data_IF_278502572634
#
_entry.id   IF_278502572634
#
_cell.length_a   1.000
_cell.length_b   1.000
_cell.length_c   1.000
_cell.angle_alpha   90.00
_cell.angle_beta   90.00
_cell.angle_gamma   90.00
#
_symmetry.space_group_name_H-M   'P 1'
#
loop_
_entity.id
_entity.type
_entity.pdbx_description
1 polymer ?
#
# COMPACT_ATOMS: atom_id res chain seq x y z
N UNK A 1 60.17 45.93 -4.40
CA UNK A 1 59.79 44.76 -4.95
C UNK A 1 59.46 43.63 -4.25
N UNK A 2 58.83 43.77 -2.89
CA UNK A 2 58.91 42.39 -2.13
C UNK A 2 57.98 41.26 -2.21
N UNK A 3 57.85 40.37 -2.26
CA UNK A 3 56.96 39.09 -2.13
C UNK A 3 56.56 39.05 -1.33
N UNK A 4 55.41 38.73 -0.39
CA UNK A 4 54.64 38.44 0.74
C UNK A 4 54.49 37.14 0.47
N UNK A 5 55.10 35.90 1.13
CA UNK A 5 55.00 34.50 1.44
C UNK A 5 53.76 34.22 1.80
N UNK A 6 53.21 33.30 1.15
CA UNK A 6 51.56 32.39 1.35
C UNK A 6 51.89 32.19 3.09
N UNK A 7 52.87 32.14 3.57
CA UNK A 7 52.72 31.49 4.79
C UNK A 7 52.52 31.99 6.05
N UNK A 8 51.87 32.97 6.07
CA UNK A 8 51.92 34.35 7.31
C UNK A 8 50.37 34.56 7.48
N UNK A 9 49.37 33.85 6.92
CA UNK A 9 48.05 34.03 6.78
C UNK A 9 47.38 33.05 8.18
N UNK A 10 47.75 31.99 8.59
CA UNK A 10 47.43 31.29 9.16
C UNK A 10 48.17 31.53 10.97
N UNK A 11 48.38 32.32 11.19
CA UNK A 11 48.37 32.92 12.91
C UNK A 11 47.10 33.89 13.82
N UNK A 12 46.09 34.11 13.04
CA UNK A 12 45.66 34.47 13.80
C UNK A 12 44.19 34.47 12.96
N UNK A 13 43.32 33.88 13.67
CA UNK A 13 42.04 33.03 13.85
C UNK A 13 41.27 33.18 15.38
N UNK A 14 40.27 34.31 16.00
CA UNK A 14 39.99 34.16 16.79
C UNK A 14 39.28 33.24 17.08
N UNK A 15 38.99 32.68 18.13
CA UNK A 15 38.03 31.16 18.47
C UNK A 15 37.22 32.40 19.31
N UNK A 16 35.65 32.31 17.74
CA UNK A 16 34.67 32.85 18.00
C UNK A 16 33.71 31.22 17.85
N UNK A 17 33.64 30.72 19.13
CA UNK A 17 32.27 30.10 19.97
C UNK A 17 31.29 29.70 18.81
N UNK A 18 30.99 29.17 18.16
CA UNK A 18 30.12 28.84 17.32
C UNK A 18 29.33 28.11 18.13
N UNK A 19 28.39 28.25 19.14
CA UNK A 19 27.01 27.34 19.44
C UNK A 19 26.09 27.31 18.29
N UNK A 20 26.99 25.68 17.89
CA UNK A 20 25.63 25.27 16.72
C UNK A 20 24.79 24.95 17.82
N UNK A 21 23.66 25.38 17.53
CA UNK A 21 22.44 24.76 18.03
C UNK A 21 22.14 23.34 17.58
N UNK A 22 22.21 22.55 18.33
CA UNK A 22 21.73 21.41 17.61
C UNK A 22 20.19 21.58 17.81
N UNK A 23 19.59 22.51 16.74
CA UNK A 23 18.31 22.31 16.69
C UNK A 23 17.65 20.49 16.68
N UNK A 24 16.93 20.48 17.86
CA UNK A 24 16.48 18.77 17.33
C UNK A 24 15.32 18.78 16.44
N UNK A 25 15.66 18.12 15.39
CA UNK A 25 14.89 17.79 13.75
C UNK A 25 13.34 17.23 15.14
N UNK A 26 12.47 17.92 14.98
CA UNK A 26 11.53 17.41 15.73
C UNK A 26 11.01 16.49 13.50
N UNK A 27 10.93 15.41 14.17
CA UNK A 27 10.27 14.57 13.16
C UNK A 27 8.78 14.95 12.99
N UNK A 28 8.30 15.53 11.88
CA UNK A 28 6.57 16.10 11.53
C UNK A 28 5.85 14.97 11.93
N UNK A 29 4.78 14.97 12.74
CA UNK A 29 3.74 14.26 12.87
C UNK A 29 3.57 13.28 12.25
N UNK A 30 3.09 11.99 11.91
CA UNK A 30 3.32 11.19 11.29
C UNK A 30 1.36 11.51 10.87
N UNK A 31 0.55 11.67 9.80
CA UNK A 31 -0.64 11.57 9.42
C UNK A 31 -1.06 10.22 8.76
N UNK A 32 -2.28 10.58 8.78
CA UNK A 32 -3.28 9.54 7.41
C UNK A 32 -2.78 9.55 6.05
N UNK A 33 -2.41 10.87 5.92
CA UNK A 33 -1.70 11.24 4.65
C UNK A 33 -0.81 11.59 4.37
N UNK A 34 0.54 11.30 5.23
CA UNK A 34 1.90 11.19 4.93
C UNK A 34 2.45 10.20 4.51
N UNK A 35 3.35 10.71 3.68
CA UNK A 35 4.14 9.79 2.64
C UNK A 35 4.63 8.59 3.25
N UNK A 36 5.01 7.42 2.67
CA UNK A 36 5.65 6.34 3.24
C UNK A 36 6.58 5.48 2.14
N UNK A 37 7.45 5.33 2.23
CA UNK A 37 8.56 4.54 1.25
C UNK A 37 7.66 2.96 1.35
N UNK A 38 7.06 2.22 0.81
CA UNK A 38 6.68 0.83 0.73
C UNK A 38 8.44 -0.46 1.13
N UNK A 39 8.32 -0.73 1.99
CA UNK A 39 9.88 -1.35 2.44
C UNK A 39 10.90 -0.87 1.31
N UNK A 40 11.54 -2.07 0.49
CA UNK A 40 12.56 -1.86 -0.43
C UNK A 40 12.34 -1.21 -1.66
N UNK A 41 11.17 -1.06 -2.17
CA UNK A 41 10.68 -0.66 -2.86
C UNK A 41 10.56 1.34 -3.13
N UNK A 42 10.92 1.59 -4.61
CA UNK A 42 11.06 2.83 -4.56
C UNK A 42 9.70 3.76 -4.66
N UNK A 43 8.81 3.02 -4.20
CA UNK A 43 7.26 3.57 -4.28
C UNK A 43 6.64 4.28 -2.72
N UNK A 44 6.31 5.19 -2.93
CA UNK A 44 5.93 6.39 -2.03
C UNK A 44 4.54 5.88 -1.79
N UNK A 45 3.95 5.58 -1.05
CA UNK A 45 2.42 5.74 -0.90
C UNK A 45 1.72 6.70 0.60
N UNK A 46 0.58 7.04 0.49
CA UNK A 46 -0.11 7.88 1.93
C UNK A 46 -0.42 6.49 2.96
N UNK A 47 -0.23 6.74 3.93
CA UNK A 47 -0.60 5.44 5.09
C UNK A 47 -2.06 4.69 4.89
N UNK A 48 -2.61 6.06 4.63
CA UNK A 48 -4.21 5.72 4.71
C UNK A 48 -4.08 5.70 2.72
N UNK A 49 -5.61 4.45 2.14
CA UNK A 49 -5.52 4.52 1.05
C UNK A 49 -6.57 4.11 0.52
N UNK A 50 -7.47 4.87 -0.95
CA UNK A 50 -8.73 4.78 -0.99
C UNK A 50 -8.96 3.14 -1.84
N UNK A 51 -9.65 1.79 -1.12
CA UNK A 51 -9.63 0.91 -2.12
C UNK A 51 -11.06 0.75 -2.80
N UNK A 52 -10.96 -0.11 -3.83
CA UNK A 52 -12.35 -0.26 -4.51
C UNK A 52 -12.60 -1.33 -4.51
N UNK A 53 -12.23 -2.24 -3.82
CA UNK A 53 -12.45 -3.77 -3.10
C UNK A 53 -13.34 -4.59 -2.51
N UNK A 54 -14.30 -3.50 -1.61
CA UNK A 54 -15.24 -3.82 -0.98
C UNK A 54 -16.11 -4.71 -1.55
N UNK A 55 -16.68 -6.32 -1.50
CA UNK A 55 -17.30 -6.62 -1.76
C UNK A 55 -17.09 -7.30 -3.08
N UNK A 56 -15.59 -7.45 -3.52
CA UNK A 56 -15.12 -7.88 -4.54
C UNK A 56 -15.54 -6.60 -5.69
N UNK A 57 -15.53 -5.18 -5.05
CA UNK A 57 -16.24 -4.01 -5.55
C UNK A 57 -17.59 -3.80 -5.43
N UNK A 58 -18.11 -4.45 -5.47
CA UNK A 58 -19.74 -4.16 -5.40
C UNK A 58 -20.13 -2.63 -5.06
N UNK A 59 -19.41 -2.88 -3.40
CA UNK A 59 -19.97 -1.31 -2.36
C UNK A 59 -19.39 0.07 -3.50
N UNK A 60 -18.55 0.26 -4.48
CA UNK A 60 -18.22 0.87 -5.44
C UNK A 60 -19.08 0.84 -6.36
N UNK A 61 -18.90 -0.17 -7.17
CA UNK A 61 -19.79 0.01 -8.32
C UNK A 61 -21.32 0.23 -8.08
N UNK A 62 -22.00 0.12 -7.01
CA UNK A 62 -23.56 0.50 -6.29
C UNK A 62 -23.50 2.11 -6.09
N UNK A 63 -22.55 2.95 -6.31
CA UNK A 63 -21.99 4.34 -6.30
C UNK A 63 -22.67 4.46 -7.60
N UNK A 64 -22.32 4.16 -8.35
CA UNK A 64 -22.18 4.43 -9.77
C UNK A 64 -21.05 5.59 -10.11
N UNK A 65 -20.53 5.97 -11.29
CA UNK A 65 -19.16 6.49 -11.95
C UNK A 65 -19.55 8.15 -10.86
N UNK A 66 -20.65 8.81 -10.86
CA UNK A 66 -20.26 10.08 -10.17
C UNK A 66 -20.41 9.86 -8.87
N UNK A 67 -20.25 8.59 -8.16
CA UNK A 67 -20.87 8.64 -6.63
C UNK A 67 -18.78 8.34 -6.65
N UNK A 68 -18.48 7.30 -7.28
CA UNK A 68 -16.91 6.53 -7.16
C UNK A 68 -16.04 8.42 -7.47
N UNK A 69 -16.38 9.35 -7.90
CA UNK A 69 -15.36 9.90 -8.59
C UNK A 69 -15.82 11.51 -7.67
N UNK A 70 -16.78 11.24 -7.19
CA UNK A 70 -17.09 12.30 -5.87
C UNK A 70 -16.01 11.82 -4.51
N UNK A 71 -15.86 10.63 -4.31
CA UNK A 71 -15.42 9.82 -3.04
C UNK A 71 -13.67 10.28 -3.97
N UNK A 72 -13.16 9.20 -4.95
CA UNK A 72 -11.78 9.99 -5.25
C UNK A 72 -11.32 11.06 -5.72
N UNK A 73 -12.40 12.50 -5.74
CA UNK A 73 -11.76 13.74 -5.59
C UNK A 73 -11.62 14.34 -4.44
N UNK A 74 -12.67 13.86 -3.57
CA UNK A 74 -12.51 14.13 -2.10
C UNK A 74 -11.65 13.47 -1.36
N UNK A 75 -10.95 12.28 -1.25
CA UNK A 75 -10.42 11.62 -0.97
C UNK A 75 -8.57 12.09 -1.61
N UNK A 76 -8.33 12.86 -2.89
CA UNK A 76 -7.35 13.33 -3.22
C UNK A 76 -7.45 14.90 -2.67
N UNK A 77 -8.33 15.34 -2.47
CA UNK A 77 -8.52 17.07 -1.46
C UNK A 77 -8.23 16.91 -0.51
N UNK A 78 -8.96 15.44 0.40
CA UNK A 78 -7.95 15.49 1.92
C UNK A 78 -6.95 14.92 1.77
N UNK A 79 -5.45 14.76 0.67
CA UNK A 79 -4.29 14.56 0.67
C UNK A 79 -4.30 12.93 0.86
N UNK A 80 -5.06 12.18 0.17
CA UNK A 80 -5.15 10.81 -0.15
C UNK A 80 -4.06 10.52 -1.61
N UNK A 81 -2.98 9.65 -1.38
CA UNK A 81 -2.39 9.42 -2.86
C UNK A 81 -1.71 8.60 -2.91
N UNK A 82 -2.75 7.09 -2.70
CA UNK A 82 -2.78 6.19 -2.97
C UNK A 82 -4.19 5.48 -2.81
N UNK A 83 -4.38 5.11 -4.23
CA UNK A 83 -5.77 4.35 -4.66
C UNK A 83 -5.59 3.01 -5.27
N UNK A 84 -5.87 2.09 -5.00
CA UNK A 84 -6.17 0.31 -5.06
C UNK A 84 -7.10 -0.16 -5.47
N UNK A 85 -6.86 -0.98 -6.65
CA UNK A 85 -8.22 -1.72 -7.72
C UNK A 85 -7.50 -3.00 -7.87
N UNK A 86 -8.30 -3.78 -8.49
CA UNK A 86 -7.93 -4.92 -8.70
C UNK A 86 -8.74 -5.34 -10.25
N UNK A 87 -8.25 -6.38 -10.88
CA UNK A 87 -8.48 -6.68 -12.00
C UNK A 87 -10.17 -8.01 -11.66
N UNK A 88 -10.31 -8.49 -10.61
CA UNK A 88 -11.61 -9.24 -10.36
C UNK A 88 -12.30 -8.61 -9.64
N UNK A 89 -12.36 -6.89 -9.41
CA UNK A 89 -12.94 -6.00 -9.37
C UNK A 89 -14.46 -5.80 -10.18
N UNK A 90 -14.72 -6.51 -10.89
CA UNK A 90 -15.62 -6.07 -12.14
C UNK A 90 -15.41 -4.78 -13.07
N UNK A 91 -16.40 -4.12 -12.65
CA UNK A 91 -15.96 -2.47 -13.41
C UNK A 91 -15.06 -1.70 -12.73
N UNK A 92 -14.54 -1.56 -11.41
CA UNK A 92 -14.11 -1.02 -10.40
C UNK A 92 -13.04 -0.28 -10.85
N UNK A 93 -12.01 -1.09 -11.95
CA UNK A 93 -10.70 -0.45 -12.36
C UNK A 93 -10.92 0.55 -13.54
N UNK A 94 -12.02 0.32 -14.77
CA UNK A 94 -12.40 1.44 -15.53
C UNK A 94 -13.38 2.29 -14.59
N UNK A 95 -13.68 2.48 -13.73
CA UNK A 95 -14.52 3.72 -12.89
C UNK A 95 -13.47 4.59 -12.59
N UNK A 96 -12.28 3.62 -11.82
CA UNK A 96 -11.85 3.95 -10.98
C UNK A 96 -10.77 4.94 -12.07
N UNK A 97 -10.19 4.31 -13.04
CA UNK A 97 -9.39 5.37 -14.07
C UNK A 97 -10.08 6.72 -15.02
N UNK A 98 -11.81 6.57 -15.11
CA UNK A 98 -12.60 7.55 -15.29
C UNK A 98 -12.79 8.70 -13.87
N UNK A 99 -12.32 8.29 -12.67
CA UNK A 99 -12.55 9.17 -11.74
C UNK A 99 -11.18 9.66 -11.76
N UNK A 100 -9.97 9.20 -11.59
CA UNK A 100 -9.09 9.91 -11.78
C UNK A 100 -8.33 10.30 -12.66
N UNK A 101 -9.24 10.81 -14.22
CA UNK A 101 -9.00 11.68 -14.95
C UNK A 101 -8.84 13.06 -14.89
N UNK A 102 -7.49 14.03 -15.03
CA UNK A 102 -7.53 15.48 -14.64
C UNK A 102 -6.85 15.52 -13.68
N UNK A 103 -6.27 14.47 -12.76
CA UNK A 103 -5.42 14.03 -11.41
C UNK A 103 -4.20 13.96 -12.26
N UNK A 104 -2.85 14.96 -11.97
CA UNK A 104 -1.47 14.73 -12.56
C UNK A 104 -1.38 13.05 -11.95
N UNK A 105 -1.09 12.26 -13.02
CA UNK A 105 -0.41 10.50 -13.03
C UNK A 105 0.76 10.62 -11.96
N UNK A 106 1.56 11.31 -12.23
CA UNK A 106 2.56 11.52 -11.15
C UNK A 106 2.45 11.64 -9.38
N UNK A 107 1.29 12.08 -9.41
CA UNK A 107 0.45 12.86 -8.29
C UNK A 107 0.21 11.56 -6.74
N UNK A 108 -0.40 11.10 -7.92
CA UNK A 108 -0.81 9.35 -6.74
C UNK A 108 0.04 8.24 -7.29
N UNK A 109 0.38 7.27 -5.92
CA UNK A 109 -0.05 6.05 -6.43
C UNK A 109 -1.21 5.11 -7.01
N UNK A 110 -1.21 4.40 -8.11
CA UNK A 110 -2.31 3.67 -8.24
C UNK A 110 -1.50 1.90 -8.07
N UNK A 111 -2.63 1.14 -7.46
CA UNK A 111 -2.26 -0.31 -7.56
C UNK A 111 -3.17 -0.91 -7.88
N UNK A 112 -2.98 -2.13 -8.33
CA UNK A 112 -3.78 -2.93 -9.04
C UNK A 112 -3.65 -4.60 -8.91
N UNK A 113 -3.84 -5.59 -9.34
CA UNK A 113 -3.74 -7.06 -8.96
C UNK A 113 -4.14 -7.46 -10.15
N UNK A 114 -3.59 -8.49 -10.86
CA UNK A 114 -3.70 -9.69 -11.53
C UNK A 114 -4.19 -11.11 -11.09
N UNK A 115 -5.03 -11.24 -11.58
CA UNK A 115 -5.50 -12.52 -11.24
C UNK A 115 -4.73 -13.93 -12.17
N UNK A 116 -4.13 -14.49 -11.29
CA UNK A 116 -3.37 -15.80 -12.13
C UNK A 116 -4.02 -16.98 -12.56
N UNK A 117 -3.85 -16.97 -14.20
CA UNK A 117 -4.46 -18.97 -14.63
C UNK A 117 -3.73 -19.02 -15.25
N UNK A 118 -3.87 -20.37 -15.30
CA UNK A 118 -2.98 -21.02 -16.77
C UNK A 118 -2.57 -20.80 -17.59
N UNK A 119 -3.99 -20.42 -18.15
CA UNK A 119 -4.41 -20.12 -19.99
C UNK A 119 -4.42 -19.46 -20.37
N UNK A 120 -3.67 -18.19 -19.28
CA UNK A 120 -3.03 -16.56 -19.68
C UNK A 120 -2.20 -16.36 -20.30
N UNK A 121 -1.69 -15.72 -21.53
CA UNK A 121 -0.87 -15.33 -21.65
C UNK A 121 -0.17 -13.77 -20.88
N UNK A 122 0.44 -13.91 -19.61
CA UNK A 122 0.94 -13.30 -18.43
C UNK A 122 1.41 -11.46 -19.30
N UNK A 123 1.87 -11.63 -20.09
CA UNK A 123 2.39 -10.41 -20.84
C UNK A 123 1.04 -9.84 -21.87
N UNK A 124 0.07 -10.22 -22.30
CA UNK A 124 -1.04 -9.79 -22.67
C UNK A 124 -1.59 -8.86 -21.85
N UNK A 125 -1.78 -9.95 -20.80
CA UNK A 125 -2.67 -9.51 -19.76
C UNK A 125 -1.77 -8.37 -19.02
N UNK A 126 -0.98 -8.07 -18.55
CA UNK A 126 -0.61 -6.37 -17.76
C UNK A 126 -0.70 -5.70 -18.64
N UNK A 127 -0.31 -5.78 -20.25
CA UNK A 127 -0.57 -4.29 -20.88
C UNK A 127 -2.38 -4.26 -21.04
N UNK A 128 -3.10 -5.42 -21.11
CA UNK A 128 -4.77 -4.96 -21.11
C UNK A 128 -5.43 -4.55 -19.81
N UNK A 129 -4.91 -4.89 -18.65
CA UNK A 129 -5.17 -4.08 -17.43
C UNK A 129 -4.91 -2.89 -17.56
N UNK A 130 -3.24 -2.65 -18.29
CA UNK A 130 -2.91 -1.09 -18.13
C UNK A 130 -3.70 -0.12 -19.23
N UNK A 131 -4.35 -0.66 -20.32
CA UNK A 131 -5.39 -0.26 -21.20
C UNK A 131 -6.73 0.01 -20.53
N UNK A 132 -6.70 -0.95 -19.74
CA UNK A 132 -8.07 -0.92 -18.76
C UNK A 132 -8.21 0.02 -17.59
N UNK A 133 -7.25 0.38 -17.41
CA UNK A 133 -6.68 1.44 -16.13
C UNK A 133 -6.33 2.66 -16.95
N UNK A 134 -7.08 3.01 -18.28
CA UNK A 134 -5.76 4.65 -18.97
C UNK A 134 -4.84 5.06 -18.52
N UNK A 135 -3.75 4.12 -18.28
CA UNK A 135 -2.62 4.70 -17.52
C UNK A 135 -1.39 3.73 -18.14
N UNK A 136 0.10 5.56 -18.42
CA UNK A 136 0.88 3.88 -18.68
C UNK A 136 1.79 3.36 -18.03
N UNK A 137 1.64 3.49 -16.35
CA UNK A 137 2.21 2.26 -15.40
C UNK A 137 1.79 2.31 -14.76
N UNK A 138 1.86 0.81 -13.45
CA UNK A 138 1.11 1.07 -12.02
C UNK A 138 2.72 1.09 -11.29
N UNK A 139 2.12 1.79 -10.23
CA UNK A 139 2.95 1.91 -8.99
C UNK A 139 3.43 0.80 -8.06
N UNK A 140 2.37 -0.28 -8.32
CA UNK A 140 1.77 -1.56 -7.59
C UNK A 140 1.22 -2.18 -8.38
N UNK A 141 1.88 -3.92 -8.99
CA UNK A 141 0.88 -5.14 -9.65
C UNK A 141 1.17 -5.76 -8.32
N UNK A 142 0.27 -6.48 -7.73
CA UNK A 142 0.11 -7.78 -6.81
C UNK A 142 -0.26 -8.79 -7.52
N UNK A 143 -0.04 -10.26 -7.95
CA UNK A 143 -0.56 -11.71 -8.16
C UNK A 143 -1.65 -11.25 -6.44
N UNK A 144 -2.79 -11.50 -7.71
CA UNK A 144 -3.97 -11.78 -6.12
C UNK A 144 -4.38 -12.54 -5.95
N UNK A 145 -5.27 -12.81 -4.53
CA UNK A 145 -5.62 -13.70 -4.35
C UNK A 145 -5.03 -15.24 -4.03
N UNK A 146 -3.56 -15.00 -3.45
CA UNK A 146 -2.99 -16.20 -3.48
C UNK A 146 -3.07 -16.57 -1.96
N UNK A 147 -3.32 -18.02 -2.11
CA UNK A 147 -4.54 -18.79 -0.92
C UNK A 147 -3.48 -20.84 -0.86
N UNK A 148 -2.74 -20.69 -1.77
CA UNK A 148 -1.91 -21.99 -1.50
C UNK A 148 -0.58 -22.09 -1.05
N UNK A 149 0.08 -22.96 -0.16
CA UNK A 149 1.38 -22.81 0.31
C UNK A 149 1.96 -23.05 -0.75
N UNK A 150 2.14 -23.58 -2.18
CA UNK A 150 2.97 -23.62 -3.20
C UNK A 150 2.51 -22.15 -3.85
N UNK A 151 2.24 -21.40 -3.71
CA UNK A 151 1.83 -20.00 -4.91
C UNK A 151 2.66 -19.36 -5.67
N UNK A 152 4.19 -19.25 -4.89
CA UNK A 152 5.38 -18.61 -5.36
C UNK A 152 5.85 -19.66 -6.57
N UNK A 153 5.93 -21.08 -6.39
CA UNK A 153 6.05 -21.62 -7.46
C UNK A 153 5.21 -21.87 -8.98
N UNK A 154 4.14 -21.88 -8.50
CA UNK A 154 2.49 -21.72 -9.54
C UNK A 154 2.55 -20.57 -10.01
N UNK A 155 2.68 -19.82 -9.59
CA UNK A 155 2.93 -18.58 -10.38
C UNK A 155 4.50 -17.81 -10.66
N UNK A 156 4.95 -18.81 -11.09
CA UNK A 156 6.66 -18.02 -11.82
C UNK A 156 6.67 -17.76 -13.03
N UNK A 157 6.02 -18.16 -13.53
CA UNK A 157 5.50 -17.68 -15.20
C UNK A 157 5.01 -15.78 -15.07
N UNK A 158 4.14 -15.35 -14.15
CA UNK A 158 3.94 -14.82 -13.79
C UNK A 158 4.54 -13.33 -13.71
N UNK A 159 5.26 -14.21 -12.29
CA UNK A 159 6.60 -13.50 -11.85
C UNK A 159 7.47 -12.50 -12.44
N UNK A 160 7.73 -13.80 -13.47
CA UNK A 160 8.62 -13.31 -14.76
C UNK A 160 8.10 -12.49 -15.98
N UNK A 161 6.89 -12.27 -15.92
CA UNK A 161 6.32 -11.28 -17.05
C UNK A 161 6.02 -9.76 -16.00
N UNK A 162 6.07 -9.85 -14.52
CA UNK A 162 5.69 -9.06 -14.21
C UNK A 162 7.48 -7.96 -13.84
N UNK A 163 8.20 -8.97 -13.87
CA UNK A 163 9.82 -8.70 -13.74
C UNK A 163 9.86 -7.72 -15.28
N UNK A 164 9.70 -8.28 -16.11
CA UNK A 164 10.29 -7.95 -17.63
C UNK A 164 9.09 -6.74 -17.64
N UNK A 165 8.03 -6.40 -16.90
CA UNK A 165 7.56 -5.21 -16.93
C UNK A 165 7.64 -4.09 -15.94
N UNK A 166 8.56 -4.40 -15.08
CA UNK A 166 9.53 -2.88 -14.44
C UNK A 166 10.69 -2.94 -15.42
N UNK A 167 11.44 -3.80 -15.93
CA UNK A 167 12.37 -3.78 -17.08
C UNK A 167 11.81 -2.28 -17.83
N UNK A 168 10.77 -2.64 -17.81
CA UNK A 168 10.11 -1.79 -19.18
C UNK A 168 9.35 -0.41 -18.65
N UNK A 169 9.53 -0.58 -17.25
CA UNK A 169 9.34 1.11 -16.64
C UNK A 169 7.21 0.58 -16.68
N UNK A 170 6.85 -0.28 -16.93
CA UNK A 170 5.01 -0.30 -16.96
C UNK A 170 4.90 -0.72 -15.45
N UNK A 171 5.01 -1.27 -15.16
CA UNK A 171 5.33 -1.66 -13.31
C UNK A 171 6.58 -0.83 -12.57
N UNK A 172 6.09 0.24 -11.06
CA UNK A 172 7.19 0.17 -10.61
C UNK A 172 7.57 -0.72 -9.76
N UNK A 173 6.60 -1.72 -8.83
CA UNK A 173 6.90 -2.62 -8.03
C UNK A 173 5.81 -3.23 -8.21
N UNK A 174 6.46 -4.64 -7.39
CA UNK A 174 5.52 -5.98 -7.10
C UNK A 174 5.24 -6.81 -5.89
N UNK A 175 4.56 -7.50 -6.18
CA UNK A 175 4.01 -8.43 -4.76
C UNK A 175 3.22 -9.17 -5.00
N UNK A 176 2.53 -9.46 -3.84
CA UNK A 176 1.09 -10.50 -3.97
C UNK A 176 0.15 -10.00 -2.45
N UNK A 177 -1.21 -10.68 -3.11
CA UNK A 177 -2.13 -10.19 -2.39
C UNK A 177 -2.58 -11.50 -1.74
N UNK A 178 -2.29 -12.00 -0.45
CA UNK A 178 -2.38 -13.26 -0.14
C UNK A 178 -3.54 -13.18 0.91
N UNK A 179 -4.54 -14.78 0.88
CA UNK A 179 -5.25 -14.87 1.84
C UNK A 179 -5.43 -16.63 2.29
N UNK A 180 -5.54 -16.60 3.84
CA UNK A 180 -5.11 -17.31 4.18
C UNK A 180 -3.58 -17.84 4.95
N UNK A 181 -3.30 -18.69 5.84
CA UNK A 181 -2.01 -18.82 6.26
C UNK A 181 -1.53 -19.56 5.69
N UNK A 182 -2.08 -20.69 4.92
CA UNK A 182 -1.09 -21.30 4.22
C UNK A 182 -0.21 -20.65 3.34
N UNK A 183 -0.35 -19.31 2.34
CA UNK A 183 -0.44 -18.40 1.51
C UNK A 183 0.55 -17.59 2.65
N UNK A 184 0.03 -17.46 3.34
CA UNK A 184 0.83 -16.14 4.14
C UNK A 184 2.24 -16.40 4.79
N UNK A 185 2.29 -17.85 5.59
CA UNK A 185 3.15 -18.43 5.83
C UNK A 185 4.40 -18.60 4.83
N UNK A 186 4.27 -18.40 3.15
CA UNK A 186 5.53 -18.24 2.17
C UNK A 186 5.74 -16.69 1.96
N UNK A 187 4.81 -16.10 2.41
CA UNK A 187 5.57 -14.38 2.17
C UNK A 187 6.92 -14.26 2.87
N UNK A 188 7.27 -14.24 3.93
CA UNK A 188 8.47 -13.76 4.40
C UNK A 188 9.77 -15.51 4.06
N UNK A 189 9.32 -15.65 3.10
CA UNK A 189 10.26 -16.95 2.26
C UNK A 189 10.37 -16.76 1.10
N UNK A 190 9.92 -15.51 0.06
CA UNK A 190 9.57 -15.17 -0.88
C UNK A 190 10.57 -14.04 -1.30
N UNK A 191 11.68 -14.43 -1.60
CA UNK A 191 13.06 -13.24 -2.16
C UNK A 191 12.09 -12.35 -3.19
N UNK A 192 11.54 -13.26 -3.86
CA UNK A 192 10.49 -12.17 -5.02
C UNK A 192 9.84 -10.48 -4.71
N UNK A 193 9.08 -10.96 -3.50
CA UNK A 193 8.42 -9.69 -2.83
C UNK A 193 9.04 -8.48 -2.44
N UNK A 194 8.41 -7.56 -3.00
CA UNK A 194 8.59 -6.12 -2.66
C UNK A 194 7.86 -5.52 -1.49
N UNK A 195 6.92 -6.09 -1.88
CA UNK A 195 5.09 -5.60 -1.21
C UNK A 195 4.47 -6.65 -0.90
N UNK A 196 3.48 -7.03 0.34
CA UNK A 196 2.61 -7.94 0.72
C UNK A 196 1.19 -6.96 1.03
N UNK A 197 0.76 -7.51 0.15
CA UNK A 197 -0.77 -7.11 0.42
C UNK A 197 -1.70 -8.43 1.69
N UNK A 198 -1.97 -8.22 3.11
CA UNK A 198 -2.67 -9.05 4.38
C UNK A 198 -3.79 -8.44 4.80
N UNK A 199 -4.68 -9.25 4.85
CA UNK A 199 -6.08 -9.28 5.56
C UNK A 199 -5.38 -8.75 7.23
N UNK A 200 -6.17 -8.05 7.95
CA UNK A 200 -5.35 -7.65 9.63
C UNK A 200 -6.41 -6.85 9.85
N UNK A 201 -7.01 -7.43 11.02
CA UNK A 201 -7.34 -6.81 12.18
C UNK A 201 -7.24 -7.35 13.70
N UNK A 202 -7.21 -6.35 14.57
CA UNK A 202 -7.87 -6.55 16.01
C UNK A 202 -8.11 -8.05 16.43
N UNK A 203 -9.39 -8.28 15.39
CA UNK A 203 -10.20 -9.38 15.83
C UNK A 203 -10.45 -10.43 14.80
N UNK A 204 -9.43 -10.76 14.22
CA UNK A 204 -9.47 -11.90 13.16
C UNK A 204 -10.36 -11.90 12.52
N UNK A 205 -11.42 -11.00 12.28
CA UNK A 205 -12.67 -11.10 11.76
C UNK A 205 -12.34 -10.85 9.85
N UNK A 206 -12.36 -12.21 9.15
CA UNK A 206 -12.10 -11.64 7.55
C UNK A 206 -10.82 -11.57 7.64
N UNK A 207 -9.76 -12.23 8.39
CA UNK A 207 -8.50 -12.80 8.78
C UNK A 207 -7.83 -13.41 8.05
N UNK A 208 -6.90 -14.03 8.12
CA UNK A 208 -6.10 -15.26 7.54
C UNK A 208 -6.45 -16.07 8.57
N UNK A 209 -7.12 -17.31 8.27
CA UNK A 209 -7.70 -18.84 9.13
C UNK A 209 -6.72 -19.95 7.99
N UNK A 210 -6.26 -21.47 8.47
CA UNK A 210 -6.11 -22.44 7.71
C UNK A 210 -6.50 -22.70 6.52
N UNK A 211 -8.23 -22.24 6.67
CA UNK A 211 -9.35 -22.51 5.70
C UNK A 211 -9.54 -21.16 4.95
N UNK A 212 -9.06 -20.61 3.72
CA UNK A 212 -8.99 -19.17 2.95
C UNK A 212 -10.64 -18.95 3.00
N UNK A 213 -11.06 -17.74 3.38
CA UNK A 213 -12.04 -17.31 2.93
C UNK A 213 -13.77 -17.74 3.57
N UNK A 214 -13.22 -18.17 4.91
CA UNK A 214 -14.13 -18.82 5.71
C UNK A 214 -14.77 -17.52 6.68
N UNK A 215 -15.65 -18.38 7.18
CA UNK A 215 -15.83 -16.99 8.73
C UNK A 215 -15.82 -17.46 9.89
N UNK A 216 -14.09 -18.45 9.82
CA UNK A 216 -13.53 -18.17 11.14
C UNK A 216 -12.41 -17.19 11.34
N UNK A 217 -12.44 -17.22 12.89
CA UNK A 217 -11.47 -16.21 12.89
C UNK A 217 -10.16 -15.87 12.56
N UNK A 218 -9.25 -15.33 11.89
CA UNK A 218 -7.86 -15.63 11.49
C UNK A 218 -7.17 -14.95 12.91
N UNK A 219 -6.00 -16.45 12.91
CA UNK A 219 -4.76 -16.31 13.73
C UNK A 219 -4.53 -14.78 14.09
N UNK A 220 -4.87 -13.84 14.56
CA UNK A 220 -4.39 -12.61 14.90
C UNK A 220 -2.93 -12.56 15.28
N UNK A 221 -2.03 -13.31 16.52
CA UNK A 221 -0.88 -13.56 16.82
C UNK A 221 0.20 -13.94 15.28
N UNK A 222 -0.56 -15.01 15.06
CA UNK A 222 0.14 -15.77 13.55
C UNK A 222 0.60 -14.83 12.75
N UNK A 223 -0.48 -14.60 12.00
CA UNK A 223 -0.33 -13.16 11.01
C UNK A 223 0.16 -12.08 11.50
N UNK A 224 0.66 -11.55 12.58
CA UNK A 224 1.39 -10.16 13.02
C UNK A 224 2.28 -10.79 12.78
N UNK A 225 3.15 -12.27 13.57
CA UNK A 225 4.16 -12.39 13.49
C UNK A 225 4.59 -12.63 12.10
N UNK A 226 3.87 -13.39 11.08
CA UNK A 226 4.72 -13.37 9.42
C UNK A 226 4.79 -11.69 9.15
N UNK A 227 3.79 -10.88 9.31
CA UNK A 227 4.36 -9.31 9.22
C UNK A 227 5.41 -9.07 9.33
N UNK A 228 5.86 -9.18 10.81
CA UNK A 228 7.10 -8.87 11.39
C UNK A 228 8.06 -9.39 10.82
N UNK A 229 8.19 -10.83 10.41
CA UNK A 229 9.17 -11.51 9.87
C UNK A 229 9.50 -11.10 8.65
N UNK A 230 8.01 -10.67 7.29
CA UNK A 230 8.39 -9.77 5.83
C UNK A 230 8.84 -8.58 6.12
N UNK A 231 8.61 -7.86 6.97
CA UNK A 231 8.92 -6.28 7.65
C UNK A 231 10.48 -6.29 7.78
N UNK A 232 11.18 -7.54 8.57
CA UNK A 232 12.29 -7.52 8.79
C UNK A 232 13.44 -8.22 7.23
N UNK A 233 12.89 -8.44 6.53
CA UNK A 233 13.65 -8.94 4.81
C UNK A 233 13.19 -7.11 4.21
N UNK A 234 12.87 -6.42 4.50
CA UNK A 234 12.77 -4.93 4.00
C UNK A 234 11.36 -4.95 2.56
N UNK A 235 10.47 -5.99 2.87
CA UNK A 235 9.38 -6.04 2.38
C UNK A 235 8.21 -4.49 2.83
N UNK A 236 7.44 -4.16 1.79
CA UNK A 236 6.06 -3.36 2.19
C UNK A 236 5.06 -4.01 2.65
N UNK A 237 4.23 -3.59 3.67
CA UNK A 237 3.13 -4.15 3.70
C UNK A 237 1.92 -3.33 3.61
N UNK A 238 1.33 -3.73 2.86
CA UNK A 238 -0.37 -3.52 3.04
C UNK A 238 -1.02 -4.10 3.53
N UNK A 239 -2.22 -3.38 4.39
CA UNK A 239 -2.80 -4.05 5.33
C UNK A 239 -4.59 -3.99 4.43
N UNK A 240 -5.07 -4.89 4.85
CA UNK A 240 -6.81 -4.90 4.08
C UNK A 240 -7.51 -5.42 4.77
N UNK A 241 -8.53 -5.54 5.24
CA UNK A 241 -9.75 -6.09 5.38
C UNK A 241 -9.95 -5.62 6.94
N UNK A 242 -9.05 -4.53 7.06
CA UNK A 242 -9.07 -4.06 8.28
C UNK A 242 -10.00 -3.32 9.03
N UNK A 243 -11.38 -3.26 8.59
CA UNK A 243 -12.89 -2.73 9.16
C UNK A 243 -13.67 -3.79 9.32
N UNK A 244 -13.06 -5.19 8.95
CA UNK A 244 -14.16 -6.06 9.34
C UNK A 244 -14.72 -6.16 7.69
N UNK A 245 -14.68 -5.99 7.10
CA UNK A 245 -15.66 -5.37 5.72
C UNK A 245 -16.72 -4.94 6.25
N UNK A 246 -16.54 -3.38 7.19
CA UNK A 246 -18.05 -2.89 7.42
C UNK A 246 -18.31 -3.23 8.51
N UNK A 247 -18.21 -4.18 9.37
CA UNK A 247 -19.26 -4.82 10.24
C UNK A 247 -18.48 -4.30 11.82
N UNK A 248 -17.20 -3.79 11.69
CA UNK A 248 -17.24 -2.86 12.79
C UNK A 248 -17.62 -1.50 13.23
N UNK A 249 -18.15 -1.33 14.75
CA UNK A 249 -18.72 -0.43 14.87
C UNK A 249 -17.39 0.94 15.33
N UNK A 250 -17.79 2.22 15.45
CA UNK A 250 -16.67 3.24 15.50
C UNK A 250 -15.56 2.99 16.38
N UNK A 251 -15.76 2.49 17.37
CA UNK A 251 -14.61 2.49 18.30
C UNK A 251 -13.70 1.20 18.06
N UNK A 252 -14.54 0.08 17.42
CA UNK A 252 -13.37 -1.33 16.76
C UNK A 252 -12.35 -0.60 15.53
N UNK A 253 -13.64 0.16 14.60
CA UNK A 253 -12.84 1.00 14.23
C UNK A 253 -10.85 2.11 14.43
N UNK A 254 -11.37 2.61 14.58
CA UNK A 254 -10.32 3.35 15.68
C UNK A 254 -8.77 2.11 16.28
N UNK A 255 -10.03 1.32 17.06
CA UNK A 255 -8.63 -0.07 17.70
C UNK A 255 -8.22 -0.68 16.48
N UNK A 256 -8.73 -0.58 15.01
CA UNK A 256 -8.12 -1.47 14.47
C UNK A 256 -6.99 -0.88 13.34
N UNK A 257 -7.61 0.74 13.20
CA UNK A 257 -6.31 1.72 13.41
C UNK A 257 -4.74 1.28 13.70
N UNK A 258 -5.23 1.47 15.11
CA UNK A 258 -4.07 1.60 16.20
C UNK A 258 -3.48 0.05 15.93
N UNK A 259 -3.88 -1.31 16.05
CA UNK A 259 -3.95 -2.04 15.96
C UNK A 259 -2.44 -2.48 14.81
N UNK A 260 -2.88 -1.77 13.64
CA UNK A 260 -2.83 -2.08 12.15
C UNK A 260 -0.73 -1.38 12.19
N UNK A 261 -0.98 -0.20 13.05
CA UNK A 261 0.22 0.53 12.99
C UNK A 261 0.89 0.24 13.89
N UNK A 262 0.54 0.00 15.14
CA UNK A 262 1.82 0.26 16.64
C UNK A 262 1.73 -1.39 16.77
N UNK A 263 1.09 -2.27 16.61
CA UNK A 263 1.13 -3.42 16.84
C UNK A 263 1.43 -4.53 15.79
N UNK A 264 1.11 -4.13 14.58
CA UNK A 264 1.56 -5.41 13.36
C UNK A 264 2.49 -4.60 12.78
N UNK A 265 2.31 -3.16 12.64
CA UNK A 265 3.68 -2.16 12.21
C UNK A 265 3.41 -2.05 10.55
N UNK A 266 1.99 -2.40 10.08
CA UNK A 266 2.35 -1.53 8.74
C UNK A 266 2.49 -0.76 8.36
N UNK A 267 2.68 -0.44 6.47
CA UNK A 267 3.19 0.97 6.00
C UNK A 267 1.92 1.21 5.53
N UNK A 268 1.37 0.90 5.14
CA UNK A 268 -0.26 1.46 4.66
C UNK A 268 -1.41 0.85 4.64
N UNK A 269 -2.57 1.27 4.67
CA UNK A 269 -3.82 0.43 4.76
C UNK A 269 -4.61 0.97 4.12
N UNK A 270 -5.75 -0.20 3.18
CA UNK A 270 -6.33 0.43 2.06
C UNK A 270 -8.52 0.01 2.77
N UNK A 271 -8.64 0.76 2.68
CA UNK A 271 -10.01 1.61 2.95
C UNK A 271 -11.29 1.42 2.17
N UNK A 272 -11.91 0.74 1.58
CA UNK A 272 -13.08 1.46 0.87
C UNK A 272 -14.38 1.94 1.22
N UNK A 273 -14.90 2.72 0.86
CA UNK A 273 -15.89 4.19 1.53
C UNK A 273 -17.29 3.94 0.79
N UNK A 274 -18.27 4.60 1.16
CA UNK A 274 -19.51 4.43 0.93
C UNK A 274 -19.91 6.58 1.01
N UNK A 275 -18.90 7.18 1.14
CA UNK A 275 -19.42 8.13 1.05
C UNK A 275 -18.65 9.50 2.00
N UNK A 276 -17.73 10.68 1.84
CA UNK A 276 -17.16 11.27 2.26
C UNK A 276 -17.01 11.42 3.20
N UNK A 277 -17.82 11.10 4.22
CA UNK A 277 -17.77 11.44 5.76
C UNK A 277 -16.97 9.75 6.31
N UNK A 278 -17.30 8.80 5.37
CA UNK A 278 -15.89 7.66 5.59
C UNK A 278 -14.71 8.20 5.24
N UNK A 279 -14.21 8.29 4.74
CA UNK A 279 -13.08 9.16 4.11
C UNK A 279 -12.17 9.69 5.20
N UNK A 280 -13.12 11.17 6.23
CA UNK A 280 -12.99 11.81 6.87
C UNK A 280 -12.87 11.14 8.23
N UNK A 281 -13.45 10.06 8.12
CA UNK A 281 -13.59 9.79 9.85
C UNK A 281 -12.14 8.43 9.73
N UNK A 282 -11.64 7.80 8.44
CA UNK A 282 -10.85 7.14 8.26
C UNK A 282 -9.53 8.04 8.57
N UNK A 283 -9.25 9.36 7.90
CA UNK A 283 -8.36 9.78 8.49
C UNK A 283 -8.34 10.58 9.67
N UNK A 284 -9.47 10.98 10.70
CA UNK A 284 -9.51 11.05 12.05
C UNK A 284 -8.90 9.76 12.83
N UNK A 285 -9.33 8.54 12.04
CA UNK A 285 -9.58 7.25 13.57
C UNK A 285 -7.35 7.02 13.35
N UNK A 286 -7.18 7.22 11.93
CA UNK A 286 -5.70 7.20 11.49
C UNK A 286 -4.64 8.20 11.90
N UNK A 287 -5.15 9.13 12.05
CA UNK A 287 -4.61 10.23 13.03
C UNK A 287 -4.18 10.55 14.59
N UNK A 288 -5.14 9.64 15.01
CA UNK A 288 -5.41 9.35 15.95
C UNK A 288 -4.44 8.32 16.73
N UNK A 289 -4.37 7.45 15.90
CA UNK A 289 -3.41 6.19 15.90
C UNK A 289 -2.09 6.35 15.59
N UNK A 290 -1.38 7.17 15.48
CA UNK A 290 -0.29 7.66 14.80
C UNK A 290 0.77 8.47 15.75
N UNK A 291 -0.49 9.17 16.67
CA UNK A 291 -0.46 10.14 17.34
C UNK A 291 0.50 9.21 18.93
#
# INVERSE_FOLDING_TARGET
MNQLSRRNFLKTGVAAGALAGVGTLHAEPQKATSLVTLGKSDVKVTRLALGTGSFSGRIQQDLGQEGLTRLVHHAYDRGIRFFETAESYGQSQQMLAVALKGIPRDSYALMTKVTTGESADPRARLDELRRNSDTDYFDIMLLHWQHTGTWPDDTRHWQDAILEAEQRKTIRSHGASVHGLPALRQVPKTDWLQVAMIRMNHKGVRMDAEIPDTDELGSVNEVVNHVKQARQQGMGIISMKLIGEGVFNHEDRQRAMRFAFKTAGVDSVTVGYKNTAEIDEAIDNLNLALA
#
